data_IF_312499208523
#
_entry.id   IF_312499208523
#
_cell.length_a   1.000
_cell.length_b   1.000
_cell.length_c   1.000
_cell.angle_alpha   90.00
_cell.angle_beta   90.00
_cell.angle_gamma   90.00
#
_symmetry.space_group_name_H-M   'P 1'
#
loop_
_entity.id
_entity.type
_entity.pdbx_description
1 polymer ?
#
# COMPACT_ATOMS: atom_id res chain seq x y z
N UNK A 1 97.59 -2.17 -29.01
CA UNK A 1 98.38 -1.53 -28.89
C UNK A 1 97.88 -0.98 -27.05
N UNK A 2 98.68 -0.70 -26.33
CA UNK A 2 98.36 -0.21 -24.64
C UNK A 2 96.46 0.34 -24.42
N UNK A 3 96.30 -0.35 -23.10
CA UNK A 3 97.32 -0.45 -21.78
C UNK A 3 95.98 -0.41 -20.17
N UNK A 4 96.52 -1.74 -19.44
CA UNK A 4 96.72 -1.42 -18.00
C UNK A 4 95.00 -0.67 -17.45
N UNK A 5 94.79 -1.92 -16.74
CA UNK A 5 94.34 -1.81 -15.22
C UNK A 5 93.78 -0.65 -14.33
N UNK A 6 92.47 -1.00 -13.94
CA UNK A 6 92.29 -0.83 -12.59
C UNK A 6 90.99 -1.07 -11.75
N UNK A 7 90.65 -2.08 -11.17
CA UNK A 7 89.38 -2.06 -10.34
C UNK A 7 89.24 -1.47 -9.29
N UNK A 8 87.57 -1.29 -9.23
CA UNK A 8 86.91 -1.44 -8.18
C UNK A 8 85.80 -2.22 -7.89
N UNK A 9 85.87 -2.87 -7.20
CA UNK A 9 84.56 -3.44 -6.35
C UNK A 9 83.87 -2.91 -5.70
N UNK A 10 82.43 -2.98 -5.37
CA UNK A 10 81.50 -3.15 -4.70
C UNK A 10 79.80 -3.62 -5.10
N UNK A 11 80.07 -4.41 -3.91
CA UNK A 11 78.40 -5.33 -3.26
C UNK A 11 77.45 -5.03 -3.83
N UNK A 12 76.76 -6.46 -4.47
CA UNK A 12 76.11 -7.06 -3.73
C UNK A 12 74.64 -6.31 -3.68
N UNK A 13 73.50 -7.33 -4.94
CA UNK A 13 72.72 -8.38 -3.71
C UNK A 13 71.63 -8.44 -4.59
N UNK A 14 71.31 -9.63 -4.59
CA UNK A 14 69.64 -10.63 -5.33
C UNK A 14 68.96 -10.44 -4.52
N UNK A 15 68.06 -10.17 -5.31
CA UNK A 15 66.36 -10.03 -4.55
C UNK A 15 65.25 -10.60 -5.81
N UNK A 16 65.26 -11.63 -6.50
CA UNK A 16 64.07 -12.73 -7.02
C UNK A 16 63.22 -12.45 -6.30
N UNK A 17 62.17 -11.28 -6.80
CA UNK A 17 60.61 -10.87 -6.98
C UNK A 17 59.75 -12.66 -6.76
N UNK A 18 59.44 -12.85 -5.76
CA UNK A 18 57.94 -13.84 -5.87
C UNK A 18 56.70 -13.05 -5.57
N UNK A 19 56.45 -12.83 -6.51
CA UNK A 19 54.73 -12.60 -6.31
C UNK A 19 53.96 -14.20 -5.74
N UNK A 20 53.00 -12.97 -4.70
CA UNK A 20 52.39 -13.64 -3.88
C UNK A 20 50.91 -13.01 -3.90
N UNK A 21 50.21 -13.90 -4.62
CA UNK A 21 48.85 -13.39 -4.55
C UNK A 21 48.06 -13.86 -3.43
N UNK A 22 47.79 -11.98 -2.95
CA UNK A 22 46.97 -12.23 -1.61
C UNK A 22 45.46 -12.58 -2.16
N UNK A 23 44.86 -13.19 -2.11
CA UNK A 23 43.08 -13.27 -2.56
C UNK A 23 42.27 -12.94 -1.41
N UNK A 24 42.12 -11.50 -1.39
CA UNK A 24 41.14 -10.54 -0.82
C UNK A 24 39.98 -11.81 -0.98
N UNK A 25 39.20 -12.14 0.10
CA UNK A 25 38.02 -12.82 0.14
C UNK A 25 36.78 -11.31 0.10
N UNK A 26 36.61 -10.84 -0.84
CA UNK A 26 35.01 -9.97 -0.96
C UNK A 26 34.08 -10.50 -0.71
N UNK A 27 33.92 -10.87 1.17
CA UNK A 27 32.76 -10.99 2.06
C UNK A 27 32.05 -9.56 1.32
N UNK A 28 31.02 -9.92 0.17
CA UNK A 28 30.06 -9.09 0.00
C UNK A 28 29.08 -9.53 0.85
N UNK A 29 28.80 -7.99 1.64
CA UNK A 29 27.43 -8.03 3.30
C UNK A 29 26.48 -7.86 2.49
N UNK A 30 25.61 -8.57 2.33
CA UNK A 30 24.20 -8.90 2.29
C UNK A 30 24.04 -7.40 3.23
N UNK A 31 23.36 -6.44 2.52
CA UNK A 31 22.86 -6.03 3.41
C UNK A 31 21.33 -6.41 4.31
N UNK A 32 21.78 -6.83 5.61
CA UNK A 32 20.74 -7.15 6.42
C UNK A 32 19.28 -6.71 6.13
N UNK A 33 18.22 -7.49 5.79
CA UNK A 33 16.68 -7.15 5.45
C UNK A 33 16.31 -7.05 7.03
N UNK A 34 17.23 -6.82 8.04
CA UNK A 34 16.40 -7.06 9.23
C UNK A 34 16.28 -5.35 9.22
N UNK A 35 15.91 -4.33 8.64
CA UNK A 35 15.76 -3.17 8.73
C UNK A 35 14.48 -2.58 8.44
N UNK A 36 14.07 -3.73 7.69
CA UNK A 36 12.60 -3.06 6.89
C UNK A 36 11.20 -3.13 7.54
N UNK A 37 11.35 -3.88 8.99
CA UNK A 37 10.04 -4.02 9.29
C UNK A 37 10.84 -3.57 11.21
N UNK A 38 11.35 -2.35 11.14
CA UNK A 38 11.92 -1.93 12.56
C UNK A 38 10.97 -1.60 13.78
N UNK A 39 9.87 -1.43 13.59
CA UNK A 39 8.83 -1.17 14.49
C UNK A 39 8.18 -2.06 15.27
N UNK A 40 8.32 -2.33 16.59
CA UNK A 40 7.75 -3.61 17.31
C UNK A 40 6.05 -3.12 17.67
N UNK A 41 4.99 -4.25 17.47
CA UNK A 41 3.55 -3.74 17.48
C UNK A 41 3.37 -5.16 18.91
N UNK A 42 2.31 -4.50 19.82
CA UNK A 42 1.54 -5.54 20.54
C UNK A 42 1.21 -6.16 19.62
N UNK A 43 1.32 -7.65 19.85
CA UNK A 43 0.74 -8.55 19.28
C UNK A 43 -0.70 -8.46 19.48
N UNK A 44 -1.69 -9.53 18.53
CA UNK A 44 -3.37 -9.35 18.95
C UNK A 44 -4.49 -7.85 19.03
N UNK A 45 -3.29 -7.34 18.77
CA UNK A 45 -4.06 -5.64 18.80
C UNK A 45 -4.96 -5.12 17.66
N UNK A 46 -5.77 -4.42 17.55
CA UNK A 46 -6.71 -4.21 16.51
C UNK A 46 -6.24 -3.51 15.28
N UNK A 47 -6.06 -3.67 14.34
CA UNK A 47 -6.41 -3.44 12.75
C UNK A 47 -6.93 -2.48 12.30
N UNK A 48 -7.23 -1.33 11.80
CA UNK A 48 -8.66 -0.61 11.58
C UNK A 48 -8.34 -0.08 9.94
N UNK A 49 -9.22 -0.02 9.74
CA UNK A 49 -9.67 0.90 8.23
C UNK A 49 -9.39 2.24 8.20
N UNK A 50 -9.87 2.80 9.34
CA UNK A 50 -9.69 3.73 9.86
C UNK A 50 -9.15 4.46 11.17
N UNK A 51 -8.97 5.84 11.98
CA UNK A 51 -8.57 6.46 12.93
C UNK A 51 -10.01 7.00 13.59
N UNK A 52 -10.70 7.63 13.06
CA UNK A 52 -12.55 7.56 13.74
C UNK A 52 -13.01 6.61 14.17
N UNK A 53 -12.34 6.31 15.36
CA UNK A 53 -13.48 4.88 15.67
C UNK A 53 -15.13 5.03 16.38
N UNK A 54 -15.42 6.38 16.05
CA UNK A 54 -16.63 6.48 15.69
C UNK A 54 -17.68 6.05 14.90
N UNK A 55 -16.67 6.47 13.67
CA UNK A 55 -17.46 6.45 12.29
C UNK A 55 -17.66 4.87 12.50
N UNK A 56 -18.95 4.46 11.73
CA UNK A 56 -19.43 3.08 11.41
C UNK A 56 -18.71 2.33 10.13
N UNK A 57 -17.82 3.41 9.26
CA UNK A 57 -16.76 3.09 8.68
C UNK A 57 -15.85 2.07 8.88
N UNK A 58 -15.24 2.76 10.58
CA UNK A 58 -14.12 2.57 11.44
C UNK A 58 -13.86 0.86 11.97
N UNK A 59 -14.25 0.09 10.86
CA UNK A 59 -14.48 -1.76 11.13
C UNK A 59 -12.94 -1.98 12.06
N UNK A 60 -12.61 -3.11 12.82
CA UNK A 60 -11.29 -3.80 12.78
C UNK A 60 -11.33 -4.75 11.70
N UNK A 61 -10.38 -4.59 10.87
CA UNK A 61 -10.08 -5.14 9.44
C UNK A 61 -8.68 -6.67 9.68
N UNK A 62 -8.21 -6.34 10.83
CA UNK A 62 -7.34 -7.63 11.06
C UNK A 62 -6.86 -7.18 12.41
N UNK A 63 -6.08 -8.20 12.99
CA UNK A 63 -5.01 -7.96 13.80
C UNK A 63 -3.32 -7.96 13.87
N UNK A 64 -2.85 -7.26 14.68
CA UNK A 64 -1.55 -7.10 15.18
C UNK A 64 -0.77 -8.08 14.75
N UNK A 65 0.55 -8.41 14.04
CA UNK A 65 1.59 -8.71 14.18
C UNK A 65 1.89 -8.57 15.24
N UNK A 66 3.78 -8.89 15.47
CA UNK A 66 4.70 -8.25 16.19
C UNK A 66 5.65 -7.60 15.55
N UNK A 67 5.77 -7.27 14.41
CA UNK A 67 6.29 -6.29 13.39
C UNK A 67 5.75 -5.65 12.47
N UNK A 68 6.33 -4.40 11.82
CA UNK A 68 5.76 -3.68 10.79
C UNK A 68 6.04 -2.48 10.84
N UNK A 69 6.04 -1.94 9.49
CA UNK A 69 6.94 -0.53 9.29
C UNK A 69 5.35 0.17 8.88
N UNK A 70 6.05 1.37 10.00
CA UNK A 70 5.22 2.72 9.67
C UNK A 70 5.62 3.55 8.25
N UNK A 71 4.34 3.60 7.91
CA UNK A 71 4.07 4.35 6.25
C UNK A 71 4.14 5.75 6.52
N UNK A 72 2.41 6.45 7.80
CA UNK A 72 2.44 7.62 8.18
C UNK A 72 1.86 7.78 8.87
N UNK A 73 1.69 9.18 9.49
CA UNK A 73 0.90 9.25 10.61
C UNK A 73 -0.70 10.18 10.48
N UNK A 74 -1.36 9.88 11.33
CA UNK A 74 -2.29 10.99 11.16
C UNK A 74 -3.21 11.19 12.68
N UNK A 75 -3.97 11.75 13.17
CA UNK A 75 -4.77 11.96 14.53
C UNK A 75 -5.86 11.82 14.54
N UNK A 76 -6.36 10.84 15.26
CA UNK A 76 -7.87 10.65 15.24
C UNK A 76 -8.36 10.11 16.68
N UNK A 77 -9.01 9.13 16.73
CA UNK A 77 -9.60 9.19 17.85
C UNK A 77 -8.71 8.54 19.20
N UNK A 78 -9.17 9.04 20.34
CA UNK A 78 -8.06 8.43 21.19
C UNK A 78 -8.27 7.48 21.87
N UNK A 79 -7.20 6.14 22.23
CA UNK A 79 -6.86 5.56 22.90
C UNK A 79 -5.72 4.92 24.24
N UNK A 80 -6.04 4.12 25.24
CA UNK A 80 -5.12 3.94 26.30
C UNK A 80 -4.69 3.00 25.94
N UNK A 81 -3.87 3.12 26.29
CA UNK A 81 -2.24 1.82 26.22
C UNK A 81 -1.05 2.60 26.60
N UNK A 82 0.27 2.25 25.88
CA UNK A 82 1.49 2.67 26.46
C UNK A 82 1.76 4.03 26.57
N UNK A 83 1.35 5.10 25.61
CA UNK A 83 1.02 6.11 25.47
C UNK A 83 -0.77 6.97 25.31
N UNK A 84 -0.79 7.79 26.21
CA UNK A 84 -2.01 8.70 25.66
C UNK A 84 -1.87 9.78 24.50
N UNK A 85 -1.84 9.48 23.59
CA UNK A 85 -2.61 10.34 21.83
C UNK A 85 -3.19 10.06 21.49
N UNK A 86 -3.57 11.02 20.51
CA UNK A 86 -5.14 10.40 19.61
C UNK A 86 -3.95 10.27 18.06
N UNK A 87 -2.80 9.96 18.14
CA UNK A 87 -1.91 9.63 17.11
C UNK A 87 -2.45 8.03 16.33
N UNK A 88 -2.24 8.09 14.83
CA UNK A 88 -1.88 6.65 14.64
C UNK A 88 -1.69 6.33 13.39
N UNK A 89 -0.77 5.12 13.59
CA UNK A 89 -0.04 4.80 11.85
C UNK A 89 -0.58 3.93 11.40
N UNK A 90 -0.43 4.27 9.58
CA UNK A 90 -0.64 3.56 8.97
C UNK A 90 0.36 2.45 9.10
N UNK A 91 0.38 1.25 9.35
CA UNK A 91 1.49 0.33 9.50
C UNK A 91 1.08 -0.60 8.06
N UNK A 92 2.34 -1.40 7.67
CA UNK A 92 2.66 -2.35 6.92
C UNK A 92 2.84 -3.29 7.75
N UNK A 93 2.29 -4.55 7.84
CA UNK A 93 2.34 -5.50 8.76
C UNK A 93 3.77 -6.35 7.86
N UNK A 94 3.84 -7.39 8.89
CA UNK A 94 5.42 -8.12 8.45
C UNK A 94 4.29 -9.55 7.59
N UNK A 95 3.27 -9.69 7.74
CA UNK A 95 2.04 -10.74 6.89
C UNK A 95 1.94 -10.02 5.47
N UNK A 96 2.43 -8.81 5.04
CA UNK A 96 2.20 -7.61 4.33
C UNK A 96 0.73 -7.41 4.24
N UNK A 97 -0.12 -7.45 5.31
CA UNK A 97 -1.30 -6.33 5.30
C UNK A 97 -1.23 -5.22 5.74
N UNK A 98 -2.06 -3.92 5.90
CA UNK A 98 -1.99 -2.85 5.95
C UNK A 98 -3.08 -2.62 6.90
N UNK A 99 -3.08 -1.46 7.48
CA UNK A 99 -4.01 -0.69 7.90
C UNK A 99 -3.67 0.08 9.40
N UNK A 100 -4.34 1.21 10.00
CA UNK A 100 -4.41 1.99 11.17
C UNK A 100 -3.91 1.29 12.43
N UNK A 101 -2.84 1.24 12.86
CA UNK A 101 -2.37 0.78 14.55
C UNK A 101 -2.30 2.37 15.39
N UNK A 102 -3.13 2.06 16.70
CA UNK A 102 -3.02 3.12 17.71
C UNK A 102 -1.20 3.16 17.79
N UNK A 103 -0.67 4.21 17.84
CA UNK A 103 0.75 4.67 18.45
C UNK A 103 0.68 3.65 20.09
N UNK A 104 -0.18 3.91 20.86
CA UNK A 104 0.33 3.63 22.34
C UNK A 104 0.67 1.67 22.41
N UNK A 105 0.19 1.13 21.20
CA UNK A 105 0.88 -0.39 20.65
C UNK A 105 1.99 -0.29 19.44
N UNK A 106 2.19 0.44 19.39
CA UNK A 106 3.75 0.93 18.84
C UNK A 106 4.60 1.65 19.36
N UNK A 107 6.17 0.40 19.33
CA UNK A 107 7.10 0.54 20.27
C UNK A 107 8.52 1.03 19.03
N UNK A 108 9.36 1.09 19.11
CA UNK A 108 10.49 2.06 17.88
C UNK A 108 9.92 2.74 16.84
N UNK A 109 9.38 3.31 17.25
CA UNK A 109 8.56 4.74 16.52
C UNK A 109 9.47 5.38 15.64
N UNK A 110 8.78 5.75 14.53
CA UNK A 110 10.35 6.73 13.70
C UNK A 110 9.40 7.47 12.96
N UNK A 111 9.85 8.60 12.15
CA UNK A 111 9.75 9.91 10.95
C UNK A 111 9.14 9.16 10.65
N UNK A 112 7.86 9.50 10.20
CA UNK A 112 7.34 9.29 8.99
C UNK A 112 5.81 10.32 8.80
N UNK A 113 6.04 10.36 7.18
CA UNK A 113 5.53 12.11 7.17
C UNK A 113 3.81 11.60 7.46
N UNK A 114 3.15 13.06 7.52
CA UNK A 114 2.02 13.01 7.63
C UNK A 114 0.77 12.50 6.38
N UNK A 115 -0.12 11.15 6.88
CA UNK A 115 -1.17 10.35 6.04
C UNK A 115 -1.95 10.73 4.94
N UNK A 116 -2.07 12.53 5.20
CA UNK A 116 -2.53 13.54 4.17
C UNK A 116 -1.77 13.58 2.64
N UNK A 117 -0.29 13.63 2.89
CA UNK A 117 0.76 13.70 1.79
C UNK A 117 0.15 12.01 1.15
N UNK A 118 -0.12 11.54 1.12
CA UNK A 118 -0.60 9.88 0.34
C UNK A 118 -1.54 10.21 -0.75
N UNK A 119 -1.42 10.17 -1.53
CA UNK A 119 -3.00 9.83 -2.71
C UNK A 119 -3.74 8.40 -2.22
N UNK A 120 -2.41 7.93 -2.58
CA UNK A 120 -3.64 6.47 -1.81
C UNK A 120 -4.92 6.50 -0.62
N UNK A 121 -3.84 7.21 0.21
CA UNK A 121 -4.34 7.10 1.97
C UNK A 121 -5.90 8.40 1.88
N UNK A 122 -5.49 9.34 0.79
CA UNK A 122 -6.52 10.43 0.64
C UNK A 122 -7.76 9.83 -0.45
N UNK A 123 -7.46 8.82 -1.28
CA UNK A 123 -8.39 8.45 -1.92
C UNK A 123 -9.39 6.75 -0.77
N UNK A 124 -8.48 6.67 -0.34
CA UNK A 124 -9.70 5.48 0.56
C UNK A 124 -10.38 6.00 1.43
N UNK A 125 -9.48 7.49 1.89
CA UNK A 125 -10.26 8.32 3.32
C UNK A 125 -11.81 8.79 2.69
N UNK A 126 -11.83 9.50 1.24
CA UNK A 126 -12.81 9.91 0.30
C UNK A 126 -13.78 8.71 0.42
N UNK A 127 -13.23 7.25 -0.02
CA UNK A 127 -14.55 6.30 -0.64
C UNK A 127 -14.89 5.47 1.26
N UNK A 128 -14.13 5.64 2.43
CA UNK A 128 -14.64 5.72 3.31
C UNK A 128 -15.87 6.56 3.93
N UNK A 129 -15.62 7.89 3.76
CA UNK A 129 -16.34 8.55 3.76
C UNK A 129 -17.87 8.20 3.02
N UNK A 130 -17.81 7.74 2.36
CA UNK A 130 -18.98 7.13 1.48
C UNK A 130 -19.80 5.93 2.16
N UNK A 131 -19.07 5.76 2.93
CA UNK A 131 -19.79 4.64 3.76
C UNK A 131 -21.20 4.42 4.53
N UNK A 132 -22.28 3.77 3.85
CA UNK A 132 -23.83 4.15 4.87
C UNK A 132 -24.54 4.65 3.58
N UNK A 133 -23.80 5.47 2.43
CA UNK A 133 -25.12 6.17 1.47
C UNK A 133 -25.03 5.06 0.62
N UNK A 134 -26.15 5.39 0.27
CA UNK A 134 -27.10 5.15 -1.35
C UNK A 134 -26.75 5.71 -2.46
N UNK A 135 -26.38 7.04 -2.31
CA UNK A 135 -26.40 8.03 -3.04
C UNK A 135 -25.35 8.59 -2.98
N UNK A 136 -24.19 9.13 -4.71
CA UNK A 136 -22.92 10.22 -4.54
C UNK A 136 -23.78 11.49 -4.03
N UNK A 137 -23.04 12.25 -3.42
CA UNK A 137 -22.95 13.36 -3.43
C UNK A 137 -23.12 13.94 -4.29
N UNK A 138 -24.02 15.10 -4.02
CA UNK A 138 -24.56 15.80 -5.23
C UNK A 138 -23.81 16.35 -6.21
N UNK A 139 -22.37 17.08 -5.55
CA UNK A 139 -21.15 17.45 -6.65
C UNK A 139 -20.49 16.33 -7.29
N UNK A 140 -20.88 15.31 -6.85
CA UNK A 140 -20.28 14.17 -7.18
C UNK A 140 -21.07 13.43 -8.39
N UNK A 141 -22.20 13.78 -8.19
CA UNK A 141 -23.06 13.53 -9.94
C UNK A 141 -22.31 14.07 -10.97
N UNK A 142 -22.00 12.66 -11.94
CA UNK A 142 -21.89 12.50 -12.92
C UNK A 142 -22.41 11.55 -13.78
N UNK A 143 -23.21 12.48 -14.37
CA UNK A 143 -24.29 11.91 -15.34
C UNK A 143 -23.80 10.54 -16.26
N UNK A 144 -22.85 11.08 -17.09
CA UNK A 144 -21.68 10.52 -17.99
C UNK A 144 -20.60 9.42 -17.26
N UNK A 145 -20.98 8.88 -16.09
CA UNK A 145 -20.29 7.96 -15.35
C UNK A 145 -21.51 7.34 -14.85
N UNK A 146 -22.52 7.66 -14.50
CA UNK A 146 -23.46 6.37 -14.49
C UNK A 146 -23.19 4.94 -14.83
N UNK A 147 -23.56 3.93 -14.50
CA UNK A 147 -23.61 2.63 -14.99
C UNK A 147 -25.19 2.91 -15.78
N UNK A 148 -25.60 3.14 -16.64
CA UNK A 148 -26.44 2.82 -17.06
C UNK A 148 -27.07 1.54 -16.87
N UNK A 149 -28.39 0.77 -16.96
CA UNK A 149 -29.95 1.66 -16.45
C UNK A 149 -29.77 2.48 -14.88
N UNK A 150 -28.90 2.77 -14.21
CA UNK A 150 -29.43 3.21 -12.58
C UNK A 150 -29.45 4.04 -12.69
N UNK A 151 -30.57 4.51 -11.59
CA UNK A 151 -30.85 6.15 -11.66
C UNK A 151 -29.75 6.94 -11.39
N UNK A 152 -29.57 8.42 -11.77
CA UNK A 152 -28.36 9.38 -11.61
C UNK A 152 -27.69 9.30 -10.08
N UNK A 153 -26.18 8.99 -9.84
CA UNK A 153 -26.06 9.04 -8.51
C UNK A 153 -26.19 7.69 -7.40
N UNK A 154 -26.84 6.74 -8.08
CA UNK A 154 -26.87 5.81 -7.12
C UNK A 154 -25.42 5.09 -6.71
N UNK A 155 -24.77 4.19 -5.97
CA UNK A 155 -23.92 3.66 -5.55
C UNK A 155 -24.21 1.96 -6.19
N UNK A 156 -25.67 1.47 -6.17
CA UNK A 156 -25.57 -0.08 -6.14
C UNK A 156 -24.89 -0.03 -7.87
N UNK A 157 -24.47 -0.98 -8.53
CA UNK A 157 -23.83 -1.23 -9.61
C UNK A 157 -22.88 -0.42 -9.78
N UNK A 158 -22.82 0.51 -9.36
CA UNK A 158 -21.68 1.89 -10.09
C UNK A 158 -20.21 1.60 -9.52
N UNK A 159 -19.69 0.30 -9.48
CA UNK A 159 -18.40 -0.14 -8.60
C UNK A 159 -16.92 0.48 -8.85
N UNK A 160 -17.23 0.21 -10.65
CA UNK A 160 -15.96 1.72 -11.25
C UNK A 160 -15.90 3.12 -10.57
N UNK A 161 -17.32 3.35 -10.67
CA UNK A 161 -17.42 4.84 -10.78
C UNK A 161 -16.41 5.59 -8.85
N UNK A 162 -16.96 4.50 -7.93
CA UNK A 162 -16.54 4.71 -6.72
C UNK A 162 -14.80 4.86 -6.61
N UNK A 163 -13.77 4.46 -6.72
CA UNK A 163 -12.55 4.18 -7.21
C UNK A 163 -12.06 5.58 -8.04
N UNK A 164 -12.67 5.97 -9.12
CA UNK A 164 -12.99 6.77 -9.93
C UNK A 164 -12.56 7.75 -8.97
N UNK A 165 -13.75 8.40 -8.69
CA UNK A 165 -14.04 9.65 -7.91
C UNK A 165 -13.48 9.69 -6.64
N UNK A 166 -12.74 8.55 -6.37
CA UNK A 166 -11.49 8.68 -5.00
C UNK A 166 -10.59 8.96 -5.58
N UNK A 167 -9.88 8.71 -6.21
CA UNK A 167 -8.61 9.16 -7.10
C UNK A 167 -8.48 10.43 -7.47
N UNK A 168 -10.13 11.06 -8.31
CA UNK A 168 -10.30 12.49 -8.20
C UNK A 168 -10.27 13.02 -7.59
N UNK A 169 -10.50 12.98 -6.26
CA UNK A 169 -10.71 13.96 -5.21
C UNK A 169 -9.27 13.72 -4.12
N UNK A 170 -8.75 12.72 -4.45
CA UNK A 170 -7.39 12.61 -4.02
C UNK A 170 -6.16 13.44 -5.02
N UNK A 171 -6.85 13.93 -6.36
CA UNK A 171 -5.85 15.13 -7.28
C UNK A 171 -5.24 14.04 -7.96
N UNK A 172 -5.58 12.72 -8.49
CA UNK A 172 -5.06 11.82 -9.85
C UNK A 172 -5.94 11.44 -10.80
N UNK A 173 -5.40 11.08 -11.62
CA UNK A 173 -6.53 10.85 -12.62
C UNK A 173 -6.83 9.17 -12.53
N UNK A 174 -7.95 8.74 -13.09
CA UNK A 174 -8.00 7.26 -12.45
C UNK A 174 -8.36 6.88 -13.89
N UNK A 175 -8.44 5.67 -14.69
CA UNK A 175 -9.14 5.10 -16.09
C UNK A 175 -10.90 5.31 -15.51
N UNK A 176 -11.52 6.03 -17.00
CA UNK A 176 -12.76 6.57 -17.12
C UNK A 176 -12.89 5.22 -18.06
N UNK A 177 -13.53 3.60 -17.46
CA UNK A 177 -14.13 2.67 -17.95
C UNK A 177 -14.79 1.81 -16.55
N UNK A 178 -15.90 0.60 -17.18
CA UNK A 178 -16.53 -0.08 -16.66
C UNK A 178 -14.81 -1.23 -15.54
N UNK A 179 -14.77 -2.00 -14.46
CA UNK A 179 -13.79 -2.71 -13.81
C UNK A 179 -13.10 -3.65 -14.46
N UNK A 180 -13.74 -3.92 -15.46
CA UNK A 180 -12.88 -4.89 -15.96
C UNK A 180 -11.70 -4.18 -17.26
N UNK A 181 -12.12 -3.23 -17.97
CA UNK A 181 -11.27 -2.60 -18.59
C UNK A 181 -10.39 -1.61 -18.00
N UNK A 182 -10.92 -1.15 -16.28
CA UNK A 182 -9.81 -0.74 -15.76
C UNK A 182 -8.82 -1.36 -15.32
N UNK A 183 -9.03 -2.88 -14.69
CA UNK A 183 -8.71 -3.76 -14.96
C UNK A 183 -6.98 -3.89 -16.01
N UNK A 184 -8.04 -3.64 -17.30
CA UNK A 184 -6.82 -4.15 -18.42
C UNK A 184 -6.02 -2.87 -18.55
N UNK A 185 -6.38 -1.66 -18.30
CA UNK A 185 -5.89 -0.40 -18.07
C UNK A 185 -4.54 -0.59 -17.68
N UNK A 186 -4.95 -1.16 -16.05
CA UNK A 186 -3.77 -1.38 -15.17
C UNK A 186 -2.56 -1.82 -15.82
N UNK A 187 -3.16 -3.12 -16.02
CA UNK A 187 -2.38 -4.58 -16.74
C UNK A 187 -1.46 -4.23 -17.94
N UNK A 188 -2.31 -3.26 -19.10
CA UNK A 188 -1.25 -2.95 -20.37
C UNK A 188 -0.61 -1.99 -19.74
N UNK A 189 -0.22 -0.92 -18.73
CA UNK A 189 0.50 -0.08 -18.36
C UNK A 189 1.48 -0.75 -17.09
N UNK A 190 1.63 -1.83 -16.80
CA UNK A 190 2.57 -3.01 -16.22
C UNK A 190 2.54 -2.70 -13.74
N UNK A 191 0.90 -2.10 -14.06
CA UNK A 191 0.81 -1.87 -12.81
C UNK A 191 -0.01 -2.81 -12.22
N UNK A 192 -0.47 -4.16 -12.97
CA UNK A 192 -1.45 -5.13 -12.45
C UNK A 192 -0.03 -5.58 -11.22
N UNK A 193 -0.62 -6.25 -9.86
CA UNK A 193 -0.27 -6.74 -9.30
C UNK A 193 -1.06 -8.34 -9.04
N UNK A 194 -0.18 -9.23 -8.49
CA UNK A 194 -0.77 -10.90 -8.57
C UNK A 194 -0.58 -11.15 -6.82
N UNK A 195 0.37 -10.52 -6.25
CA UNK A 195 0.36 -10.63 -4.44
C UNK A 195 -0.68 -10.44 -3.71
N UNK A 196 -0.46 -11.28 -2.76
CA UNK A 196 -1.89 -11.44 -2.00
C UNK A 196 -2.61 -10.21 -1.27
N UNK A 197 -1.78 -8.83 -0.58
CA UNK A 197 -1.71 -7.88 -0.01
C UNK A 197 -1.71 -6.68 -1.12
N UNK A 198 -2.80 -5.70 -1.39
CA UNK A 198 -2.70 -4.48 -1.93
C UNK A 198 -2.25 -3.46 -0.92
N UNK A 199 -1.76 -2.33 -1.51
CA UNK A 199 -0.96 -0.67 -0.21
C UNK A 199 -2.58 -0.24 0.30
N UNK A 200 -2.96 -0.07 1.40
CA UNK A 200 -4.02 0.82 1.73
C UNK A 200 -4.63 2.27 0.41
N UNK A 201 -5.65 2.34 0.19
CA UNK A 201 -6.29 2.85 -1.06
C UNK A 201 -5.78 2.28 -2.51
N UNK A 202 -5.02 1.31 -2.83
CA UNK A 202 -4.83 0.62 -4.01
C UNK A 202 -6.21 -0.17 -4.57
N UNK A 203 -6.87 0.31 -5.40
CA UNK A 203 -7.72 -0.47 -6.37
C UNK A 203 -7.65 -1.84 -6.59
N UNK A 204 -8.64 -3.11 -5.99
CA UNK A 204 -8.68 -4.33 -5.81
C UNK A 204 -9.44 -4.54 -7.51
N UNK A 205 -9.55 -5.59 -7.65
CA UNK A 205 -10.71 -6.16 -8.94
C UNK A 205 -11.16 -7.79 -8.82
N UNK A 206 -12.42 -7.78 -8.95
CA UNK A 206 -12.90 -8.89 -9.12
C UNK A 206 -13.78 -9.37 -10.31
N UNK A 207 -13.13 -10.47 -10.75
CA UNK A 207 -14.49 -10.94 -12.30
C UNK A 207 -15.82 -11.34 -11.76
N UNK A 208 -17.04 -10.50 -11.95
CA UNK A 208 -18.10 -11.00 -12.38
C UNK A 208 -18.46 -10.29 -13.65
N UNK A 209 -19.21 -11.60 -14.61
CA UNK A 209 -18.98 -11.31 -15.72
C UNK A 209 -20.67 -10.51 -16.43
N UNK A 210 -20.45 -9.82 -17.10
CA UNK A 210 -19.23 -9.38 -17.80
C UNK A 210 -18.29 -8.19 -17.56
N UNK A 211 -18.48 -7.39 -16.29
CA UNK A 211 -18.33 -5.96 -16.63
C UNK A 211 -16.88 -5.85 -15.56
N UNK A 212 -16.63 -6.92 -14.16
CA UNK A 212 -15.69 -6.90 -13.03
C UNK A 212 -16.88 -6.51 -12.22
N UNK A 213 -15.91 -5.90 -11.35
CA UNK A 213 -15.96 -5.33 -9.81
C UNK A 213 -14.79 -5.00 -9.56
N UNK A 214 -14.64 -3.39 -8.64
CA UNK A 214 -13.81 -2.94 -7.97
C UNK A 214 -13.77 -1.92 -6.47
N UNK A 215 -13.19 -2.14 -5.85
CA UNK A 215 -13.06 -1.39 -4.77
C UNK A 215 -11.84 -0.96 -4.18
N UNK A 216 -11.59 -0.08 -3.52
CA UNK A 216 -10.56 0.22 -2.28
C UNK A 216 -10.25 -0.54 -1.89
N UNK A 217 -8.70 -1.18 -1.21
CA UNK A 217 -8.68 -1.70 -0.29
C UNK A 217 -7.94 -0.95 0.69
N UNK A 218 -8.60 -1.30 2.37
CA UNK A 218 -8.85 -0.11 3.49
C UNK A 218 -8.19 -1.09 4.76
N UNK A 219 -7.42 -1.99 4.02
CA UNK A 219 -6.67 -2.84 5.47
C UNK A 219 -6.88 -4.51 5.31
N UNK A 220 -6.18 -4.99 6.22
CA UNK A 220 -5.85 -6.78 6.18
C UNK A 220 -6.50 -7.33 4.99
N UNK A 221 -7.74 -8.07 5.44
CA UNK A 221 -8.51 -8.24 3.56
C UNK A 221 -9.83 -7.89 3.27
N UNK A 222 -9.68 -6.04 4.09
CA UNK A 222 -11.25 -5.16 3.79
C UNK A 222 -10.72 -4.70 2.14
N UNK A 223 -11.99 -4.37 1.78
CA UNK A 223 -12.02 -3.19 1.07
C UNK A 223 -13.17 -2.53 1.33
N UNK A 224 -13.12 -1.14 0.23
CA UNK A 224 -14.73 -0.35 0.74
C UNK A 224 -14.87 -0.10 -1.09
N UNK A 225 -16.08 -0.35 -1.11
CA UNK A 225 -16.83 -0.48 -2.21
C UNK A 225 -18.25 -0.42 -2.68
N UNK A 226 -18.91 -0.08 -3.55
CA UNK A 226 -20.71 -0.17 -3.87
C UNK A 226 -20.71 -1.98 -4.03
N UNK A 227 -22.09 -2.07 -4.00
CA UNK A 227 -22.71 -3.72 -4.24
C UNK A 227 -23.66 -3.59 -4.73
N UNK A 228 -24.45 -5.11 -5.13
CA UNK A 228 -25.41 -5.05 -5.99
C UNK A 228 -24.81 -4.44 -7.58
N UNK A 229 -26.34 -4.45 -7.79
CA UNK A 229 -26.60 -4.19 -9.20
C UNK A 229 -27.87 -2.95 -9.21
N UNK A 230 -28.00 -1.89 -10.18
CA UNK A 230 -28.28 -0.54 -10.55
C UNK A 230 -30.34 -1.22 -9.64
N UNK A 231 -30.60 0.09 -9.04
CA UNK A 231 -31.81 0.29 -8.79
C UNK A 231 -32.26 -1.06 -7.22
N UNK A 232 -30.74 -1.66 -6.76
CA UNK A 232 -30.67 -2.22 -5.66
C UNK A 232 -31.11 -1.09 -4.07
N UNK A 233 -30.67 -0.13 -4.15
CA UNK A 233 -30.25 1.10 -3.14
C UNK A 233 -29.57 0.63 -2.41
N UNK A 234 -28.41 -0.28 -2.79
CA UNK A 234 -27.33 -0.63 -1.18
C UNK A 234 -26.51 0.35 -1.10
N UNK A 235 -25.85 0.63 0.37
CA UNK A 235 -25.21 1.76 0.77
C UNK A 235 -23.64 1.23 0.00
N UNK A 236 -22.83 2.09 0.11
CA UNK A 236 -21.60 1.97 -0.23
C UNK A 236 -20.97 0.73 1.05
N UNK A 237 -19.94 0.04 1.23
CA UNK A 237 -20.00 -1.00 2.83
C UNK A 237 -18.21 -0.91 2.38
N UNK A 238 -17.53 -1.10 3.78
CA UNK A 238 -16.32 -2.27 3.71
C UNK A 238 -16.98 -3.59 3.83
N UNK A 239 -16.23 -4.76 2.91
CA UNK A 239 -16.05 -6.25 2.90
C UNK A 239 -15.23 -6.56 2.55
N UNK A 240 -14.93 -8.16 2.59
CA UNK A 240 -13.61 -8.75 2.13
C UNK A 240 -13.49 -8.79 0.79
N UNK A 241 -12.53 -8.54 0.51
CA UNK A 241 -11.99 -8.34 -0.80
C UNK A 241 -12.08 -9.98 -1.58
N UNK A 242 -11.65 -10.97 -0.77
CA UNK A 242 -11.32 -12.10 -1.00
C UNK A 242 -12.96 -12.97 -1.09
N UNK A 243 -14.11 -13.00 0.00
CA UNK A 243 -14.92 -13.19 0.22
C UNK A 243 -16.11 -13.03 -0.79
N UNK A 244 -16.35 -11.71 -0.55
CA UNK A 244 -17.44 -11.63 -1.27
C UNK A 244 -18.26 -11.79 -2.59
N UNK A 245 -16.81 -11.33 -3.56
CA UNK A 245 -17.06 -12.01 -4.85
C UNK A 245 -16.16 -13.19 -5.61
N UNK A 246 -16.97 -14.01 -6.20
CA UNK A 246 -16.44 -15.59 -7.26
C UNK A 246 -14.97 -15.91 -7.36
N UNK A 247 -14.19 -14.68 -7.47
CA UNK A 247 -12.86 -14.89 -8.34
C UNK A 247 -12.13 -13.55 -8.22
N UNK A 248 -10.98 -13.47 -7.54
CA UNK A 248 -10.11 -12.22 -7.72
C UNK A 248 -9.52 -12.24 -8.57
N UNK A 249 -9.38 -11.11 -9.17
CA UNK A 249 -7.87 -11.13 -10.56
C UNK A 249 -7.07 -10.83 -9.70
N UNK A 250 -6.98 -9.69 -8.86
CA UNK A 250 -5.29 -8.89 -8.49
C UNK A 250 -5.93 -7.36 -8.00
N UNK A 251 -4.76 -6.72 -7.95
CA UNK A 251 -4.82 -5.22 -7.51
C UNK A 251 -3.87 -4.40 -8.61
N UNK A 252 -3.99 -3.13 -8.26
CA UNK A 252 -3.62 -2.49 -8.97
C UNK A 252 -2.32 -1.11 -8.53
N UNK A 253 -1.03 -1.06 -8.53
CA UNK A 253 -0.33 -0.09 -7.51
C UNK A 253 -0.60 1.55 -8.48
N UNK A 254 -1.86 1.85 -8.37
CA UNK A 254 -2.11 3.51 -9.39
C UNK A 254 -0.97 4.50 -8.90
N UNK A 255 -1.10 4.97 -7.34
CA UNK A 255 -0.15 5.98 -6.53
C UNK A 255 1.23 5.31 -6.23
N UNK A 256 2.31 6.01 -6.06
CA UNK A 256 3.33 5.74 -5.64
C UNK A 256 3.23 5.48 -4.25
N UNK A 257 4.13 4.75 -3.64
CA UNK A 257 4.59 4.13 -2.27
C UNK A 257 5.46 5.60 -1.50
#
# INVERSE_FOLDING_TARGET
MHRSSLTRLRHLVFATTAASVVAAGLLTAVPASAAYYASTITPGMRVRSCVNTASAACGQVATTTSTGRMQCWRDGSWADGNYSSNRWFLMELSNGQEGFVHSSFVTNQVSVPNCDTLVRVRAADWALGQVGRVYAPTADLRPEFVWAPGPTGEWSGDCAKLPYLAYLHAGMSYPLANAIDQWQAFKNAGKARYDRFPRYGDPVFTSIAPYGHTGLYVGGQSMVGTQGVDNKYLPVQVYSMIDRYPTYLGWARHAAS
#
